data_IF_661009639986
#
_entry.id   IF_661009639986
#
_cell.length_a   1.000
_cell.length_b   1.000
_cell.length_c   1.000
_cell.angle_alpha   90.00
_cell.angle_beta   90.00
_cell.angle_gamma   90.00
#
_symmetry.space_group_name_H-M   'P 1'
#
loop_
_entity.id
_entity.type
_entity.pdbx_description
1 polymer ?
#
# COMPACT_ATOMS: atom_id res chain seq x y z
N UNK A 1 -5.52 -11.06 1.35
CA UNK A 1 -5.64 -9.87 0.76
C UNK A 1 -4.55 -8.98 1.56
N UNK A 2 -4.15 -8.09 0.96
CA UNK A 2 -2.73 -7.38 1.76
C UNK A 2 -3.79 -6.38 2.80
N UNK A 3 -3.30 -7.50 4.30
CA UNK A 3 -4.21 -6.19 5.64
C UNK A 3 -2.78 -6.20 6.37
N UNK A 4 -1.82 -6.10 6.09
CA UNK A 4 -0.76 -5.78 7.09
C UNK A 4 0.42 -5.98 6.65
N UNK A 5 0.86 -4.77 6.96
CA UNK A 5 2.40 -4.38 6.38
C UNK A 5 3.20 -3.73 7.08
N UNK A 6 4.56 -3.59 7.04
CA UNK A 6 5.57 -2.60 7.79
C UNK A 6 5.75 -1.61 7.24
N UNK A 7 5.92 0.08 7.88
CA UNK A 7 6.30 1.20 7.54
C UNK A 7 7.44 1.45 8.79
N UNK A 8 8.48 1.80 8.52
CA UNK A 8 9.70 2.13 9.54
C UNK A 8 10.27 3.33 9.31
N UNK A 9 10.59 3.48 8.16
CA UNK A 9 10.83 4.54 7.36
C UNK A 9 10.78 6.23 7.60
N UNK A 10 11.37 6.94 8.83
CA UNK A 10 10.61 8.43 8.85
C UNK A 10 10.35 9.23 7.80
N UNK A 11 9.45 9.97 7.80
CA UNK A 11 9.29 10.90 6.92
C UNK A 11 10.30 12.00 5.91
N UNK A 12 11.60 11.95 6.97
CA UNK A 12 12.54 13.02 5.83
C UNK A 12 13.20 11.34 4.91
N UNK A 13 13.54 10.48 5.32
CA UNK A 13 13.72 9.45 4.79
C UNK A 13 12.84 9.42 3.11
N UNK A 14 11.54 9.13 3.07
CA UNK A 14 10.51 8.98 2.61
C UNK A 14 10.61 10.05 2.02
N UNK A 15 10.68 11.28 2.21
CA UNK A 15 10.31 12.38 1.47
C UNK A 15 11.93 12.59 0.34
N UNK A 16 13.06 11.78 0.86
CA UNK A 16 13.78 12.04 -0.31
C UNK A 16 14.15 10.60 -1.51
N UNK A 17 13.00 9.52 -0.84
CA UNK A 17 13.23 8.08 -1.56
C UNK A 17 12.22 8.84 -2.78
N UNK A 18 11.11 9.25 -2.63
CA UNK A 18 10.03 9.77 -3.18
C UNK A 18 10.31 10.96 -3.86
N UNK A 19 11.23 11.65 -4.17
CA UNK A 19 11.26 13.03 -4.57
C UNK A 19 9.89 14.16 -3.98
N UNK A 20 9.43 13.89 -2.84
CA UNK A 20 8.70 14.45 -2.54
C UNK A 20 8.73 15.27 -1.01
N UNK A 21 7.86 16.62 -0.75
CA UNK A 21 7.31 17.35 0.13
C UNK A 21 6.94 16.63 1.50
N UNK A 22 7.69 16.71 2.55
CA UNK A 22 7.39 16.25 3.91
C UNK A 22 6.25 17.54 4.28
N UNK A 23 5.32 17.07 4.33
CA UNK A 23 4.02 17.71 4.60
C UNK A 23 3.19 17.24 6.04
N UNK A 24 3.76 15.97 6.69
CA UNK A 24 3.21 15.39 7.89
C UNK A 24 3.18 15.93 9.23
N UNK A 25 4.22 16.97 8.93
CA UNK A 25 4.17 17.60 10.16
C UNK A 25 4.34 16.74 11.88
N UNK A 26 3.49 17.08 12.84
CA UNK A 26 3.40 16.61 13.95
C UNK A 26 2.49 15.20 13.52
N UNK A 27 1.52 15.10 12.86
CA UNK A 27 1.22 14.10 12.93
C UNK A 27 1.72 12.65 12.10
N UNK A 28 2.38 12.76 12.09
CA UNK A 28 3.60 11.68 11.26
C UNK A 28 3.48 10.66 11.99
N UNK A 29 2.87 8.66 11.34
CA UNK A 29 2.79 8.23 12.03
C UNK A 29 4.18 7.62 12.91
N UNK A 30 4.54 7.14 14.12
CA UNK A 30 5.47 6.45 14.73
C UNK A 30 5.67 5.26 13.57
N UNK A 31 7.02 4.46 13.73
CA UNK A 31 7.73 3.46 13.00
C UNK A 31 6.73 1.78 13.83
N UNK A 32 6.19 1.26 12.56
CA UNK A 32 5.42 0.75 12.46
C UNK A 32 5.19 -0.36 11.71
N UNK A 33 6.17 -1.67 12.37
CA UNK A 33 6.28 -2.99 11.78
C UNK A 33 5.14 -4.18 11.59
N UNK A 34 3.94 -3.61 12.02
CA UNK A 34 2.54 -4.14 11.86
C UNK A 34 1.17 -3.09 11.70
N UNK A 35 1.84 -2.96 10.56
CA UNK A 35 0.64 -1.60 10.32
C UNK A 35 -0.48 -2.41 10.16
N UNK A 36 -1.73 -2.03 11.09
CA UNK A 36 -3.19 -2.46 10.99
C UNK A 36 -4.18 -1.20 9.80
N UNK A 37 -5.21 -2.11 9.35
CA UNK A 37 -6.12 -1.68 8.99
C UNK A 37 -6.95 -0.03 10.10
N UNK A 38 -7.45 0.73 9.81
CA UNK A 38 -7.79 1.86 10.53
C UNK A 38 -6.56 2.81 11.26
N UNK A 39 -5.37 2.32 10.89
CA UNK A 39 -4.27 3.23 11.34
C UNK A 39 -3.74 4.35 10.83
N UNK A 40 -3.05 5.65 11.16
CA UNK A 40 -2.83 6.74 10.02
C UNK A 40 -1.00 5.87 9.36
N UNK A 41 -1.17 6.14 8.34
CA UNK A 41 -0.25 5.86 7.23
C UNK A 41 0.40 6.81 6.32
N UNK A 42 1.66 7.05 6.34
CA UNK A 42 1.91 8.27 5.06
C UNK A 42 1.81 7.46 3.68
N UNK A 43 1.03 8.45 2.91
CA UNK A 43 1.02 8.52 1.45
C UNK A 43 2.03 9.42 0.71
N UNK A 44 2.30 9.43 -0.16
CA UNK A 44 2.57 10.04 -1.29
C UNK A 44 1.35 10.57 -2.67
N UNK A 45 1.81 11.39 -2.47
CA UNK A 45 0.62 12.62 -3.67
C UNK A 45 0.82 13.17 -4.40
N UNK A 46 0.51 13.79 -5.61
CA UNK A 46 0.64 14.61 -6.54
C UNK A 46 -0.13 15.05 -6.72
N UNK A 47 -0.15 16.78 -6.40
CA UNK A 47 -1.58 17.69 -6.31
C UNK A 47 -1.14 19.02 -6.72
N UNK A 48 -2.07 19.89 -7.35
CA UNK A 48 -1.89 21.37 -7.88
C UNK A 48 -2.35 21.86 -6.75
N UNK A 49 -1.24 22.69 -6.62
CA UNK A 49 -0.96 23.84 -4.91
C UNK A 49 -2.12 24.37 -5.78
N UNK A 50 -2.78 25.31 -4.01
CA UNK A 50 -4.40 26.13 -4.26
C UNK A 50 -3.37 27.08 -3.86
N UNK A 51 -4.24 28.02 -4.36
CA UNK A 51 -4.02 29.84 -3.78
C UNK A 51 -4.38 29.89 -2.35
N UNK A 52 -4.60 31.05 -1.82
CA UNK A 52 -5.34 31.43 -1.00
C UNK A 52 -6.63 31.50 -0.89
N UNK A 53 -7.48 31.80 -2.36
CA UNK A 53 -8.80 30.95 -2.50
C UNK A 53 -9.06 30.23 -2.67
N UNK A 54 -8.55 29.12 -2.46
CA UNK A 54 -8.47 27.71 -2.83
C UNK A 54 -8.40 27.03 -4.12
N UNK A 55 -8.40 27.97 -5.44
CA UNK A 55 -8.21 27.83 -6.53
C UNK A 55 -7.14 27.16 -7.21
N UNK A 56 -6.73 26.05 -7.46
CA UNK A 56 -5.88 25.41 -7.96
C UNK A 56 -4.97 25.73 -9.18
N UNK A 57 -3.23 26.06 -9.16
CA UNK A 57 -2.95 26.19 -9.89
C UNK A 57 -2.86 25.22 -11.20
N UNK A 58 -3.32 25.17 -12.05
CA UNK A 58 -3.31 23.87 -13.29
C UNK A 58 -1.75 23.78 -13.86
N UNK A 59 -0.77 25.25 -13.64
CA UNK A 59 0.54 24.87 -14.20
C UNK A 59 1.43 24.44 -13.71
N UNK A 60 1.32 23.77 -12.53
CA UNK A 60 1.89 23.38 -11.07
C UNK A 60 1.43 22.20 -10.60
N UNK A 61 2.50 21.07 -10.24
CA UNK A 61 1.93 19.82 -9.97
C UNK A 61 2.98 19.86 -8.39
N UNK A 62 2.54 19.56 -6.77
CA UNK A 62 3.54 19.77 -6.02
C UNK A 62 3.26 18.17 -5.28
N UNK A 63 4.64 17.29 -5.35
CA UNK A 63 4.37 15.68 -4.99
C UNK A 63 4.48 16.07 -3.71
N UNK A 64 4.28 15.11 -2.48
CA UNK A 64 4.19 15.46 -0.88
C UNK A 64 3.91 14.19 -0.08
N UNK A 65 4.38 13.99 1.23
CA UNK A 65 3.74 13.16 1.91
C UNK A 65 2.49 13.58 2.61
N UNK A 66 1.83 12.97 3.00
CA UNK A 66 0.47 13.27 3.85
C UNK A 66 -0.08 12.29 4.42
N UNK A 67 -0.36 12.07 5.77
CA UNK A 67 -1.16 11.23 6.55
C UNK A 67 -2.77 10.82 6.27
N UNK A 68 -3.22 9.99 5.83
CA UNK A 68 -4.03 9.30 5.88
C UNK A 68 -4.48 8.24 6.75
N UNK A 69 -5.97 8.04 6.85
CA UNK A 69 -6.63 7.23 7.14
C UNK A 69 -6.07 5.57 6.69
N UNK A 70 -5.77 4.27 7.15
CA UNK A 70 -5.91 2.88 6.14
C UNK A 70 -7.38 2.97 6.13
N UNK A 71 -8.10 2.65 5.37
CA UNK A 71 -9.47 2.18 5.00
C UNK A 71 -10.71 3.23 4.56
N UNK A 72 -10.50 2.95 2.96
CA UNK A 72 -11.05 3.77 2.44
C UNK A 72 -12.59 4.38 2.44
N UNK A 73 -13.02 5.92 3.04
CA UNK A 73 -14.50 5.92 3.15
C UNK A 73 -14.99 6.56 2.24
N UNK A 74 -15.62 6.35 0.99
CA UNK A 74 -15.97 7.09 0.13
C UNK A 74 -16.69 8.59 0.25
N UNK A 75 -16.50 9.19 -0.38
CA UNK A 75 -17.46 10.57 -0.29
C UNK A 75 -18.68 10.72 0.55
N UNK A 76 -19.21 9.79 0.30
CA UNK A 76 -20.98 9.50 0.03
C UNK A 76 -21.66 8.67 0.91
N UNK A 77 -20.47 8.32 1.82
CA UNK A 77 -20.48 7.30 2.90
C UNK A 77 -21.04 7.81 3.68
N UNK A 78 -22.66 7.27 4.67
CA UNK A 78 -23.08 8.00 5.91
C UNK A 78 -22.21 7.23 7.16
N UNK A 79 -21.04 6.31 6.88
CA UNK A 79 -20.69 5.67 8.05
C UNK A 79 -19.50 5.77 8.03
N UNK A 80 -18.52 6.30 9.05
CA UNK A 80 -16.46 5.52 9.35
C UNK A 80 -16.47 4.48 9.06
N UNK A 81 -17.84 3.62 9.78
CA UNK A 81 -17.51 1.92 9.80
C UNK A 81 -17.23 1.93 8.47
N UNK A 82 -17.27 1.67 7.34
CA UNK A 82 -17.26 1.40 6.20
C UNK A 82 -15.74 1.38 5.48
N UNK A 83 -14.89 2.11 6.40
CA UNK A 83 -13.55 2.27 6.25
C UNK A 83 -12.48 0.80 6.32
N UNK A 84 -13.04 0.23 7.19
CA UNK A 84 -12.75 -1.27 8.13
C UNK A 84 -12.85 -2.12 7.23
N UNK A 85 -13.88 -1.87 6.38
CA UNK A 85 -13.87 -3.31 5.02
C UNK A 85 -13.48 -2.96 3.92
N UNK A 86 -12.85 -1.77 3.83
CA UNK A 86 -12.45 -0.90 2.23
C UNK A 86 -11.01 -0.61 2.66
N UNK A 87 -10.60 -1.82 2.84
CA UNK A 87 -8.62 -1.36 2.99
C UNK A 87 -7.96 -1.67 1.86
N UNK A 88 -8.43 -2.57 0.89
CA UNK A 88 -8.20 -2.75 -0.64
C UNK A 88 -8.96 -3.19 -1.40
N UNK A 89 -9.09 -2.11 -2.97
CA UNK A 89 -9.56 -2.48 -4.56
C UNK A 89 -9.04 -2.82 -5.03
N UNK A 90 -9.70 -3.75 -5.61
CA UNK A 90 -9.39 -4.70 -6.86
C UNK A 90 -9.13 -4.04 -8.00
N UNK A 91 -7.99 -3.98 -8.54
CA UNK A 91 -7.30 -3.34 -9.50
C UNK A 91 -8.05 -3.47 -11.14
N UNK A 92 -8.83 -4.32 -11.08
CA UNK A 92 -9.62 -5.14 -12.05
C UNK A 92 -10.87 -4.79 -12.24
N UNK A 93 -10.96 -3.94 -10.87
CA UNK A 93 -12.88 -3.56 -10.99
C UNK A 93 -12.95 -1.85 -10.52
N UNK A 94 -11.94 -1.47 -9.73
CA UNK A 94 -11.01 0.01 -9.03
C UNK A 94 -12.24 0.62 -9.90
N UNK A 95 -11.91 0.95 -11.63
CA UNK A 95 -12.21 2.33 -12.55
C UNK A 95 -13.57 1.85 -12.56
N UNK A 96 -14.43 0.76 -11.89
CA UNK A 96 -15.83 0.78 -12.35
C UNK A 96 -16.99 0.62 -11.18
N UNK A 97 -16.29 0.29 -10.16
CA UNK A 97 -16.90 0.42 -8.34
C UNK A 97 -17.52 1.79 -8.23
N UNK A 98 -18.12 2.20 -7.44
CA UNK A 98 -18.34 3.60 -7.29
C UNK A 98 -17.70 4.05 -6.05
N UNK A 99 -17.85 3.25 -5.40
CA UNK A 99 -16.79 3.75 -4.08
C UNK A 99 -15.56 4.24 -4.82
N UNK A 100 -14.94 3.96 -5.72
CA UNK A 100 -13.13 3.88 -6.66
C UNK A 100 -13.33 4.60 -7.49
N UNK A 101 -14.10 4.51 -8.26
CA UNK A 101 -14.21 4.82 -9.46
C UNK A 101 -13.45 6.22 -9.94
N UNK A 102 -14.14 7.61 -8.92
CA UNK A 102 -13.63 8.42 -8.77
C UNK A 102 -12.35 8.67 -8.47
N UNK A 103 -12.00 8.10 -7.42
CA UNK A 103 -10.68 8.14 -7.07
C UNK A 103 -9.61 7.37 -8.00
N UNK A 104 -9.82 6.64 -8.94
CA UNK A 104 -8.69 5.88 -9.65
C UNK A 104 -8.53 6.96 -10.54
N UNK A 105 -9.58 8.35 -11.39
CA UNK A 105 -9.59 9.12 -12.28
C UNK A 105 -8.14 10.36 -11.38
N UNK A 106 -8.42 10.68 -10.35
CA UNK A 106 -7.74 11.74 -10.13
C UNK A 106 -7.13 11.83 -8.60
N UNK A 107 -7.94 10.96 -7.79
CA UNK A 107 -7.19 10.37 -6.24
C UNK A 107 -6.29 9.58 -6.14
N UNK A 108 -4.90 9.22 -6.50
CA UNK A 108 -4.31 8.13 -6.96
C UNK A 108 -3.31 8.39 -5.71
N UNK A 109 -2.59 7.72 -5.01
CA UNK A 109 -1.49 7.39 -4.32
C UNK A 109 -0.30 6.65 -4.27
N UNK A 110 0.72 6.39 -3.62
CA UNK A 110 1.51 5.49 -3.05
C UNK A 110 1.36 5.63 -1.62
N UNK A 111 1.65 4.34 -1.09
CA UNK A 111 2.01 3.88 0.19
C UNK A 111 3.27 2.77 0.15
N UNK A 112 3.75 3.95 0.70
CA UNK A 112 5.68 3.20 1.07
C UNK A 112 5.28 2.12 2.12
N UNK A 113 5.86 1.18 1.84
CA UNK A 113 6.19 -0.12 3.24
C UNK A 113 7.63 -0.57 2.88
N UNK A 114 7.88 -1.27 3.70
CA UNK A 114 9.29 -2.01 4.00
C UNK A 114 8.96 -3.53 3.84
N UNK A 115 7.65 -3.68 3.49
CA UNK A 115 7.16 -4.67 3.11
C UNK A 115 5.62 -5.70 3.52
N UNK A 116 5.05 -6.44 2.91
CA UNK A 116 3.79 -6.92 3.16
C UNK A 116 3.78 -7.99 4.02
N UNK A 117 2.58 -8.07 4.56
CA UNK A 117 2.05 -9.77 5.38
C UNK A 117 1.16 -10.48 4.73
N UNK A 118 1.35 -11.71 4.14
CA UNK A 118 0.50 -12.73 3.97
C UNK A 118 0.44 -14.06 4.67
N UNK A 119 -0.64 -14.63 4.99
CA UNK A 119 -0.81 -15.43 5.00
C UNK A 119 -1.26 -17.05 4.86
N UNK A 120 -0.37 -18.29 4.46
CA UNK A 120 -1.01 -19.63 4.06
C UNK A 120 -1.68 -20.43 5.28
N UNK A 121 -2.69 -20.63 4.41
CA UNK A 121 -3.66 -21.55 5.43
C UNK A 121 -3.67 -23.25 4.93
N UNK A 122 -3.15 -23.52 5.84
CA UNK A 122 -2.89 -25.25 5.29
C UNK A 122 -3.83 -26.19 6.75
N UNK A 123 -3.95 -27.39 6.47
CA UNK A 123 -4.07 -28.21 7.59
C UNK A 123 -3.11 -27.99 8.98
N UNK A 124 -2.04 -27.47 8.81
CA UNK A 124 -0.71 -27.14 9.90
C UNK A 124 -1.25 -26.16 10.58
N UNK A 125 -2.33 -25.15 9.81
CA UNK A 125 -2.76 -23.99 10.65
C UNK A 125 -2.88 -22.51 10.01
N UNK A 126 -2.35 -21.21 10.45
CA UNK A 126 -1.63 -20.48 9.67
C UNK A 126 -0.29 -19.69 9.48
N UNK A 127 0.22 -19.82 8.74
CA UNK A 127 1.72 -19.85 8.66
C UNK A 127 1.68 -18.62 8.05
N UNK A 128 2.41 -17.19 8.51
CA UNK A 128 2.37 -16.00 7.96
C UNK A 128 4.00 -15.47 7.49
N UNK A 129 4.37 -15.12 6.52
CA UNK A 129 4.89 -14.56 5.82
C UNK A 129 5.06 -13.16 5.34
N UNK A 130 6.61 -12.65 5.66
CA UNK A 130 6.61 -11.65 4.69
C UNK A 130 7.47 -11.30 3.34
N UNK A 131 7.04 -10.49 2.79
CA UNK A 131 7.23 -9.97 1.79
C UNK A 131 8.03 -8.89 1.34
N UNK A 132 9.29 -8.69 1.09
CA UNK A 132 9.78 -7.52 1.56
C UNK A 132 10.88 -7.53 0.30
N UNK A 133 11.59 -6.27 -0.17
CA UNK A 133 12.77 -6.31 -1.12
C UNK A 133 14.41 -6.42 -0.75
N UNK A 134 15.22 -6.81 -1.46
CA UNK A 134 15.99 -7.24 -0.85
C UNK A 134 17.32 -6.26 -0.98
N UNK A 135 17.15 -4.80 -2.00
CA UNK A 135 17.95 -3.82 -1.50
C UNK A 135 17.37 -3.04 -0.51
N UNK A 136 16.63 -3.46 0.20
CA UNK A 136 16.42 -2.05 1.58
C UNK A 136 15.15 -1.15 0.73
N UNK A 137 15.07 -0.77 -0.41
CA UNK A 137 14.46 0.55 -0.53
C UNK A 137 12.83 0.11 -0.70
N UNK A 138 12.01 1.33 -0.80
CA UNK A 138 10.25 1.14 0.03
C UNK A 138 9.94 0.45 -1.27
N UNK A 139 8.83 -0.47 -0.83
CA UNK A 139 7.64 -0.74 -1.93
C UNK A 139 7.13 0.02 -1.85
N UNK A 140 6.69 0.39 -3.27
CA UNK A 140 5.87 1.85 -3.38
C UNK A 140 4.23 0.97 -3.50
N UNK A 141 3.00 0.97 -2.74
CA UNK A 141 2.25 0.29 -3.26
C UNK A 141 1.39 1.34 -3.97
N UNK A 142 0.44 0.94 -4.75
CA UNK A 142 -0.21 1.55 -5.50
C UNK A 142 -1.91 1.76 -4.70
N UNK A 143 -2.60 3.11 -5.03
CA UNK A 143 -3.46 3.07 -3.77
C UNK A 143 -4.30 4.34 -4.37
N UNK A 144 -5.25 4.47 -3.59
CA UNK A 144 -6.38 5.25 -4.01
C UNK A 144 -6.86 5.97 -2.50
N UNK A 145 -7.07 7.31 -3.03
CA UNK A 145 -7.65 8.06 -1.32
C UNK A 145 -8.65 9.06 -2.00
N UNK A 146 -9.57 9.01 -0.71
CA UNK A 146 -10.60 9.82 -0.69
C UNK A 146 -10.78 11.24 0.43
N UNK A 147 -11.57 12.34 0.15
CA UNK A 147 -11.68 12.66 1.54
C UNK A 147 -13.04 12.25 2.25
N UNK A 148 -13.35 12.27 3.23
CA UNK A 148 -14.81 11.77 3.74
C UNK A 148 -15.28 12.94 4.94
N UNK A 149 -16.01 13.95 4.76
CA UNK A 149 -16.44 14.95 6.03
C UNK A 149 -17.68 13.88 6.88
N UNK A 150 -17.98 13.97 8.20
CA UNK A 150 -18.62 13.60 8.69
C UNK A 150 -19.82 13.98 8.48
N UNK A 151 -21.23 13.49 7.86
CA UNK A 151 -22.76 14.19 7.85
C UNK A 151 -23.50 14.70 9.55
N UNK A 152 -22.86 14.08 10.59
CA UNK A 152 -22.86 13.67 12.02
C UNK A 152 -22.39 14.79 12.35
N UNK A 153 -20.88 15.50 11.94
CA UNK A 153 -20.06 16.33 12.74
C UNK A 153 -20.76 17.84 12.02
N UNK A 154 -20.02 18.69 13.15
CA UNK A 154 -21.00 20.01 12.21
C UNK A 154 -19.86 20.56 11.46
N UNK A 155 -20.08 21.51 10.23
CA UNK A 155 -19.95 22.17 9.60
C UNK A 155 -17.69 22.33 9.47
N UNK A 156 -17.61 22.65 10.77
CA UNK A 156 -16.10 23.15 11.00
C UNK A 156 -15.27 22.05 11.13
N UNK A 157 -16.15 20.54 11.66
CA UNK A 157 -15.09 19.34 11.44
C UNK A 157 -14.59 19.27 10.42
N UNK A 158 -13.08 18.77 10.75
CA UNK A 158 -12.37 18.60 9.87
C UNK A 158 -12.21 17.69 9.00
N UNK A 159 -11.80 17.25 7.85
CA UNK A 159 -12.71 16.36 6.53
C UNK A 159 -11.18 14.90 7.40
N UNK A 160 -11.79 13.46 7.01
CA UNK A 160 -10.82 12.71 7.30
C UNK A 160 -10.58 12.10 5.73
N UNK A 161 -9.08 12.20 5.57
CA UNK A 161 -8.41 11.42 4.64
C UNK A 161 -7.94 10.27 4.74
N UNK A 162 -8.74 9.44 3.85
CA UNK A 162 -8.75 7.98 3.54
C UNK A 162 -7.77 7.35 2.80
N UNK A 163 -7.60 6.24 2.70
CA UNK A 163 -6.78 5.62 1.46
C UNK A 163 -6.91 3.91 1.54
N UNK A 164 -6.85 3.41 0.35
CA UNK A 164 -7.10 1.78 0.03
C UNK A 164 -5.70 1.50 -0.54
N UNK A 165 -5.10 0.56 -0.57
CA UNK A 165 -4.07 -0.34 -1.48
C UNK A 165 -4.77 -1.06 -2.44
N UNK A 166 -4.45 -1.05 -3.68
CA UNK A 166 -4.88 -1.37 -4.92
C UNK A 166 -4.40 -2.83 -4.53
N UNK A 167 -4.86 -4.33 -5.40
CA UNK A 167 -4.30 -5.31 -5.51
C UNK A 167 -5.00 -5.75 -6.76
N UNK A 168 -4.09 -7.02 -6.94
CA UNK A 168 -3.98 -8.15 -8.33
C UNK A 168 -3.99 -9.26 -7.74
N UNK A 169 -4.29 -9.99 -9.04
CA UNK A 169 -3.60 -11.54 -8.39
C UNK A 169 -2.35 -11.50 -8.15
N UNK A 170 -1.90 -12.53 -7.70
CA UNK A 170 -0.58 -13.05 -6.96
C UNK A 170 0.03 -13.54 -8.42
N UNK A 171 1.58 -13.84 -8.20
CA UNK A 171 2.30 -14.25 -9.70
C UNK A 171 3.66 -14.96 -8.47
N UNK A 172 3.92 -16.00 -9.33
CA UNK A 172 4.98 -16.51 -8.45
C UNK A 172 4.80 -17.55 -7.69
N UNK A 173 5.67 -17.80 -6.26
CA UNK A 173 5.65 -18.76 -5.77
C UNK A 173 4.95 -18.11 -4.18
N UNK A 174 4.04 -16.49 -4.49
CA UNK A 174 3.10 -15.75 -3.64
C UNK A 174 2.23 -16.29 -4.01
N UNK A 175 1.43 -17.09 -5.08
CA UNK A 175 0.56 -18.23 -5.22
C UNK A 175 -0.04 -18.81 -4.22
N UNK A 176 1.15 -19.59 -3.49
CA UNK A 176 1.29 -20.60 -2.99
C UNK A 176 0.49 -19.90 -1.61
N UNK A 177 1.04 -18.52 -1.29
CA UNK A 177 0.73 -18.06 0.19
C UNK A 177 -0.91 -17.63 0.37
N UNK A 178 -1.15 -16.89 -0.97
CA UNK A 178 -2.32 -16.29 -1.18
C UNK A 178 -2.49 -15.95 -2.44
N UNK A 179 -3.97 -15.81 -3.14
CA UNK A 179 -4.20 -16.19 -4.52
C UNK A 179 -3.88 -13.99 -5.33
N UNK A 180 -3.80 -13.53 -4.08
CA UNK A 180 -4.01 -11.71 -4.29
C UNK A 180 -2.52 -11.12 -3.71
N UNK A 181 -2.07 -10.45 -4.15
CA UNK A 181 -1.02 -9.16 -3.98
C UNK A 181 -0.90 -7.64 -4.19
N UNK A 182 -0.39 -6.97 -3.10
CA UNK A 182 -0.26 -5.64 -3.69
C UNK A 182 0.12 -4.90 -5.38
N UNK A 183 -0.82 -4.32 -5.97
CA UNK A 183 0.16 -3.68 -6.86
C UNK A 183 1.30 -2.89 -6.64
N UNK A 184 2.08 -3.22 -6.94
CA UNK A 184 3.44 -2.61 -6.74
C UNK A 184 4.60 -1.86 -8.08
N UNK A 185 4.64 -0.06 -8.19
CA UNK A 185 4.98 -0.02 -9.34
C UNK A 185 6.25 0.51 -8.69
N UNK A 186 7.68 0.36 -10.01
CA UNK A 186 8.71 0.80 -10.02
C UNK A 186 8.74 2.49 -10.30
N UNK A 187 10.02 2.81 -9.71
CA UNK A 187 9.85 4.47 -9.69
C UNK A 187 9.98 5.05 -10.78
N UNK A 188 9.88 4.57 -12.38
CA UNK A 188 9.37 4.72 -13.53
C UNK A 188 8.23 5.12 -13.89
N UNK A 189 7.08 4.36 -12.95
CA UNK A 189 5.85 4.48 -13.14
C UNK A 189 5.23 5.83 -11.91
N UNK A 190 6.44 5.74 -11.49
CA UNK A 190 5.14 6.82 -10.07
C UNK A 190 4.73 8.04 -10.48
N UNK A 191 5.33 9.00 -11.91
CA UNK A 191 5.06 10.49 -12.20
C UNK A 191 3.74 10.15 -13.01
N UNK A 192 3.57 8.89 -13.60
CA UNK A 192 2.57 8.77 -14.74
C UNK A 192 1.37 8.10 -13.68
N UNK A 193 1.45 7.49 -12.52
CA UNK A 193 0.55 7.40 -11.84
C UNK A 193 -0.04 8.12 -10.64
N UNK A 194 0.70 9.23 -10.30
CA UNK A 194 0.26 10.34 -9.50
C UNK A 194 0.27 11.92 -10.11
N UNK A 195 0.33 11.11 -11.48
CA UNK A 195 -0.40 12.90 -12.42
C UNK A 195 -1.66 13.08 -12.24
N UNK A 196 -2.26 14.13 -11.71
CA UNK A 196 -3.30 14.59 -11.54
C UNK A 196 -4.04 15.10 -12.36
N UNK A 197 -3.57 15.07 -13.63
CA UNK A 197 -3.94 15.21 -15.15
C UNK A 197 -4.41 13.97 -15.79
N UNK A 198 -3.46 13.36 -15.48
CA UNK A 198 -3.61 11.74 -15.94
C UNK A 198 -4.78 11.25 -15.69
N UNK A 199 -6.08 10.80 -16.57
CA UNK A 199 -7.55 10.27 -16.31
C UNK A 199 -7.19 8.69 -16.44
N UNK A 200 -7.04 8.36 -17.53
CA UNK A 200 -6.71 7.05 -17.92
C UNK A 200 -5.13 6.58 -17.35
N UNK A 201 -4.93 5.81 -16.55
CA UNK A 201 -3.90 4.90 -15.81
C UNK A 201 -3.81 3.45 -15.89
N UNK A 202 -4.35 2.92 -16.90
CA UNK A 202 -5.13 1.15 -16.73
C UNK A 202 -4.13 0.34 -17.51
N UNK A 203 -3.09 1.09 -18.33
CA UNK A 203 -1.77 0.70 -18.87
C UNK A 203 -1.01 0.66 -17.74
N UNK A 204 -0.43 1.28 -16.68
CA UNK A 204 0.06 1.17 -15.71
C UNK A 204 -0.42 0.00 -14.69
N UNK A 205 -1.60 -0.85 -14.59
CA UNK A 205 -2.24 -2.02 -14.29
C UNK A 205 -2.25 -3.24 -14.69
N UNK A 206 -1.79 -3.38 -16.24
CA UNK A 206 -2.27 -4.89 -17.03
C UNK A 206 -0.92 -5.53 -16.79
N UNK A 207 0.35 -5.04 -16.11
CA UNK A 207 1.37 -6.78 -16.15
C UNK A 207 1.74 -5.82 -14.90
N UNK A 208 2.36 -7.24 -14.16
CA UNK A 208 3.20 -6.76 -12.94
C UNK A 208 4.54 -6.17 -13.34
N UNK A 209 4.92 -4.94 -12.51
CA UNK A 209 6.65 -4.98 -12.78
C UNK A 209 7.73 -5.59 -12.46
N UNK A 210 8.13 -6.32 -13.38
CA UNK A 210 8.74 -6.87 -13.75
C UNK A 210 10.34 -6.28 -12.44
N UNK A 211 10.43 -5.39 -12.94
CA UNK A 211 11.85 -5.00 -12.06
C UNK A 211 11.68 -5.17 -10.61
N UNK A 212 10.59 -4.74 -10.32
CA UNK A 212 10.15 -4.81 -8.80
C UNK A 212 10.05 -5.89 -8.41
N UNK A 213 9.56 -7.27 -9.13
CA UNK A 213 9.61 -8.78 -8.53
C UNK A 213 10.69 -9.63 -8.88
N UNK A 214 11.95 -8.91 -9.68
CA UNK A 214 13.22 -9.73 -9.49
C UNK A 214 13.99 -8.99 -8.38
N UNK A 215 13.62 -8.15 -7.45
CA UNK A 215 14.13 -8.35 -6.30
C UNK A 215 12.79 -8.55 -4.74
N UNK A 216 11.81 -8.75 -5.07
CA UNK A 216 11.21 -9.25 -4.00
C UNK A 216 11.47 -11.02 -3.41
N UNK A 217 11.69 -10.61 -2.10
CA UNK A 217 11.91 -12.32 -1.56
C UNK A 217 10.47 -12.26 -0.57
N UNK A 218 10.31 -14.15 -0.29
CA UNK A 218 9.06 -14.44 0.57
C UNK A 218 10.26 -15.23 1.83
N UNK A 219 9.43 -14.54 3.04
CA UNK A 219 10.81 -15.37 4.12
C UNK A 219 9.18 -15.87 5.18
N UNK A 220 9.51 -17.15 6.09
CA UNK A 220 8.41 -17.26 6.93
C UNK A 220 8.77 -16.51 7.97
N UNK A 221 7.68 -15.72 8.99
CA UNK A 221 8.09 -14.70 10.11
C UNK A 221 7.08 -15.67 11.44
N UNK A 222 7.34 -15.10 12.40
CA UNK A 222 6.71 -15.88 13.69
C UNK A 222 5.19 -15.32 13.49
N UNK A 223 4.67 -15.99 14.33
CA UNK A 223 3.27 -15.86 14.84
C UNK A 223 2.70 -14.95 15.93
N UNK A 224 3.81 -14.19 16.01
CA UNK A 224 3.54 -12.70 16.77
C UNK A 224 3.26 -11.52 16.36
N UNK A 225 3.29 -11.78 14.85
CA UNK A 225 2.86 -10.28 13.78
C UNK A 225 1.02 -10.55 13.65
N UNK A 226 0.70 -12.05 14.01
CA UNK A 226 -0.70 -12.17 14.25
C UNK A 226 -1.51 -11.16 15.32
N UNK A 227 -0.66 -10.99 16.58
CA UNK A 227 -1.22 -9.80 17.25
C UNK A 227 -1.08 -8.41 16.67
N UNK A 228 -2.05 -7.16 16.62
CA UNK A 228 -1.85 -5.61 16.05
C UNK A 228 -1.39 -5.36 16.74
N UNK A 229 -1.10 -5.65 18.63
CA UNK A 229 -0.84 -5.07 19.68
C UNK A 229 1.07 -5.08 19.51
N UNK A 230 1.71 -6.47 18.80
CA UNK A 230 3.12 -6.06 18.83
C UNK A 230 3.67 -5.61 17.76
N UNK A 231 4.48 -4.46 18.14
CA UNK A 231 4.74 -4.09 17.28
C UNK A 231 7.01 -3.99 17.48
N UNK A 232 7.40 -4.74 16.70
CA UNK A 232 9.04 -4.64 16.52
C UNK A 232 9.99 -4.89 15.53
N UNK A 233 11.08 -5.11 15.38
CA UNK A 233 11.85 -5.53 14.24
C UNK A 233 11.54 -6.97 14.22
N UNK A 234 11.93 -8.16 15.47
CA UNK A 234 11.40 -9.40 15.32
C UNK A 234 9.95 -9.74 14.40
N UNK A 235 9.65 -9.12 14.29
CA UNK A 235 8.36 -9.63 13.54
C UNK A 235 8.34 -9.77 11.87
N UNK A 236 9.57 -9.04 11.19
CA UNK A 236 10.24 -9.13 10.08
C UNK A 236 10.64 -9.92 10.26
N UNK A 237 11.59 -10.01 10.59
CA UNK A 237 12.51 -11.64 10.78
C UNK A 237 12.43 -12.87 10.45
N UNK A 238 12.85 -13.40 10.01
CA UNK A 238 12.87 -14.89 9.09
C UNK A 238 12.22 -15.51 11.18
N UNK A 239 11.36 -16.48 10.85
CA UNK A 239 11.09 -17.35 11.73
C UNK A 239 12.21 -18.13 12.45
N UNK A 240 13.03 -19.23 11.05
CA UNK A 240 14.05 -19.76 11.66
C UNK A 240 15.20 -19.25 10.95
N UNK A 241 16.48 -20.02 10.48
CA UNK A 241 17.53 -19.56 9.82
C UNK A 241 17.45 -19.84 8.16
N UNK A 242 16.06 -19.86 7.67
CA UNK A 242 15.83 -20.00 6.14
C UNK A 242 16.46 -19.28 5.20
N UNK A 243 16.96 -19.49 4.56
CA UNK A 243 17.17 -18.65 2.99
C UNK A 243 16.17 -17.83 2.80
N UNK A 244 16.06 -16.42 2.20
CA UNK A 244 14.59 -15.80 1.96
C UNK A 244 14.99 -16.49 0.22
N UNK A 245 13.67 -16.67 0.11
CA UNK A 245 13.18 -17.77 -1.18
C UNK A 245 12.89 -16.20 -2.38
N UNK A 246 13.35 -16.77 -3.70
CA UNK A 246 13.00 -15.76 -4.43
C UNK A 246 11.99 -15.80 -5.50
N UNK A 247 11.06 -15.03 -5.29
CA UNK A 247 9.50 -15.12 -5.56
C UNK A 247 9.26 -16.19 -7.01
N UNK A 248 10.61 -15.82 -7.63
CA UNK A 248 10.29 -17.13 -8.68
C UNK A 248 11.42 -18.15 -8.69
N UNK A 249 12.34 -18.42 -7.90
CA UNK A 249 13.04 -19.36 -7.46
C UNK A 249 12.03 -20.85 -8.10
N UNK A 250 12.48 -21.54 -9.35
CA UNK A 250 11.94 -23.19 -9.18
C UNK A 250 12.17 -24.05 -8.24
N UNK A 251 11.21 -24.38 -7.51
CA UNK A 251 11.76 -25.36 -6.77
C UNK A 251 12.38 -26.51 -7.60
N UNK A 252 13.31 -27.00 -6.69
CA UNK A 252 14.58 -28.16 -8.01
C UNK A 252 13.55 -29.15 -8.52
N UNK A 253 13.68 -29.55 -9.48
CA UNK A 253 13.13 -30.81 -9.93
C UNK A 253 12.70 -32.03 -8.87
N UNK A 254 12.30 -32.31 -8.38
CA UNK A 254 12.04 -33.74 -7.70
C UNK A 254 11.78 -34.74 -8.87
N UNK A 255 12.71 -34.91 -10.04
CA UNK A 255 13.23 -35.59 -11.28
C UNK A 255 14.21 -36.65 -10.23
N UNK A 256 13.76 -38.07 -10.54
CA UNK A 256 14.13 -39.13 -10.75
C UNK A 256 15.01 -39.71 -9.69
N UNK A 257 13.79 -41.04 -9.08
CA UNK A 257 14.45 -41.92 -8.86
C UNK A 257 13.45 -43.30 -9.76
N UNK A 258 14.05 -44.03 -10.62
CA UNK A 258 13.38 -44.78 -11.03
C UNK A 258 13.44 -46.12 -10.41
#
# INVERSE_FOLDING_TARGET
MCGRYASTKNPARLAAEFDALDTTGEDAPEPDYNVAPTKPVIAVVTRHPRDDDGTPDPDTTVRSLRVMRWGLIPHWAKQRSIGSKMINARAETAATKPAYRDAMVRRRCLLPADGWFEWRRDAGGKQPFYMTRTDGASLALAGLWSVWRDPEAGPDAPPIITCAVLTRDAVGQLTEVHDRMPVILGPEHWTAWLDPDREDVTDLLATPDQSVLDVLVLRTVSDAVNSVRNNGPELVKPAEPTADLSLFDLAPDSAGRG
#
